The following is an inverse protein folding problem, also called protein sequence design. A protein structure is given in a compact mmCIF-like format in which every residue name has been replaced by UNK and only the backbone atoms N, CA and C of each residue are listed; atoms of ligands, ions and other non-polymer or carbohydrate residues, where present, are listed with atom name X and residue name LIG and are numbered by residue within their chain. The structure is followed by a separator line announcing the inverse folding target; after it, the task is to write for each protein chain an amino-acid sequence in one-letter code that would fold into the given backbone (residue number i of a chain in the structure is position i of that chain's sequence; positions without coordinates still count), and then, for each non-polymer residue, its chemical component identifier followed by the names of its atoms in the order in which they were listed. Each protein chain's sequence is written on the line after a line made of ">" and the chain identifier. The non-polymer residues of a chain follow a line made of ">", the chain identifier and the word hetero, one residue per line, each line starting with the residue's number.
data_IF_829499957515
#
_entry.id   IF_829499957515
#
_cell.length_a   1.000
_cell.length_b   1.000
_cell.length_c   1.000
_cell.angle_alpha   90.00
_cell.angle_beta   90.00
_cell.angle_gamma   90.00
#
_symmetry.space_group_name_H-M   'P 1'
#
loop_
_entity.id
_entity.type
_entity.pdbx_description
1 polymer ?
#
# COMPACT_ATOMS: atom_id res chain seq x y z
N UNK A 1 43.63 -6.85 -5.51
CA UNK A 1 43.06 -6.02 -5.62
C UNK A 1 41.57 -6.09 -5.57
N UNK A 2 41.05 -6.78 -4.73
CA UNK A 2 40.29 -5.97 -3.59
C UNK A 2 39.27 -4.96 -4.04
N UNK A 3 37.94 -5.26 -4.26
CA UNK A 3 36.99 -4.49 -4.57
C UNK A 3 35.35 -5.25 -4.41
N UNK A 4 35.15 -5.16 -3.01
CA UNK A 4 34.11 -6.35 -2.35
C UNK A 4 32.36 -5.96 -3.31
N UNK A 5 32.17 -7.37 -3.25
CA UNK A 5 30.11 -7.25 -3.70
C UNK A 5 29.43 -5.94 -2.66
N UNK A 6 29.49 -4.69 -2.55
CA UNK A 6 28.48 -4.59 -1.78
C UNK A 6 27.41 -4.89 -1.86
N UNK A 7 27.03 -5.56 -1.02
CA UNK A 7 25.89 -6.34 -0.59
C UNK A 7 25.41 -5.14 0.58
N UNK A 8 24.31 -4.68 0.14
CA UNK A 8 23.55 -3.42 1.10
C UNK A 8 22.74 -4.45 1.67
N UNK A 9 23.04 -4.93 3.25
CA UNK A 9 21.86 -5.73 3.40
C UNK A 9 20.60 -4.03 4.18
N UNK A 10 19.95 -4.02 3.03
CA UNK A 10 18.42 -3.19 3.51
C UNK A 10 18.47 -3.74 5.01
N UNK A 11 18.02 -2.88 6.04
CA UNK A 11 17.93 -3.13 7.00
C UNK A 11 16.55 -4.15 7.11
N UNK A 12 16.78 -5.27 7.79
CA UNK A 12 15.56 -6.19 8.26
C UNK A 12 15.20 -5.54 9.27
N UNK A 13 14.54 -4.98 9.33
CA UNK A 13 13.85 -4.10 10.20
C UNK A 13 12.72 -5.15 10.40
N UNK A 14 12.36 -6.04 11.60
CA UNK A 14 11.60 -7.16 11.75
C UNK A 14 10.13 -6.88 12.16
N UNK A 15 9.46 -5.73 11.77
CA UNK A 15 8.18 -5.60 11.78
C UNK A 15 7.98 -4.76 10.19
N UNK A 16 7.36 -5.51 9.72
CA UNK A 16 6.64 -5.67 8.72
C UNK A 16 5.28 -4.49 8.57
N UNK A 17 5.21 -3.14 8.17
CA UNK A 17 4.38 -2.87 8.37
C UNK A 17 3.10 -3.24 7.95
N UNK A 18 1.49 -3.08 8.81
CA UNK A 18 0.54 -3.30 8.71
C UNK A 18 0.13 -3.69 7.47
N UNK A 19 0.00 -2.69 6.78
CA UNK A 19 -0.11 -3.29 5.43
C UNK A 19 0.54 -3.91 4.49
N UNK A 20 1.58 -4.11 4.72
CA UNK A 20 2.30 -5.47 3.84
C UNK A 20 2.34 -6.60 4.77
N UNK A 21 2.14 -7.03 6.17
CA UNK A 21 1.45 -7.75 6.69
C UNK A 21 0.26 -8.57 5.98
N UNK A 22 -0.40 -7.45 5.61
CA UNK A 22 -2.20 -7.91 5.41
C UNK A 22 -2.75 -7.64 4.13
N UNK A 23 -1.42 -7.14 2.83
CA UNK A 23 -1.56 -7.39 1.66
C UNK A 23 -2.52 -7.95 0.97
N UNK A 24 -2.61 -8.98 0.70
CA UNK A 24 -3.00 -10.41 0.56
C UNK A 24 -4.66 -9.98 0.47
N UNK A 25 -5.15 -9.75 2.22
CA UNK A 25 -6.50 -9.62 3.07
C UNK A 25 -6.73 -7.98 2.31
N UNK A 26 -6.12 -7.05 1.90
CA UNK A 26 -6.42 -6.01 1.56
C UNK A 26 -6.57 -5.62 0.29
N UNK A 27 -5.54 -6.15 -0.74
CA UNK A 27 -6.04 -6.66 -2.43
C UNK A 27 -7.54 -7.19 -2.30
N UNK A 28 -7.69 -8.05 -1.84
CA UNK A 28 -9.18 -9.04 -1.58
C UNK A 28 -10.44 -8.29 -0.68
N UNK A 29 -10.25 -7.44 -0.12
CA UNK A 29 -11.28 -7.29 0.21
C UNK A 29 -11.70 -5.94 0.44
N UNK A 30 -10.70 -4.75 -0.10
CA UNK A 30 -10.73 -2.96 -0.28
C UNK A 30 -11.66 -2.80 -0.81
N UNK A 31 -12.95 -2.33 -0.76
CA UNK A 31 -14.00 -1.81 -1.62
C UNK A 31 -13.80 -0.40 -1.76
N UNK A 32 -13.54 0.48 -1.08
CA UNK A 32 -13.34 1.84 -1.50
C UNK A 32 -12.17 2.46 -1.63
N UNK A 33 -11.62 1.77 -2.78
CA UNK A 33 -10.22 2.17 -3.72
C UNK A 33 -10.50 3.29 -4.26
N UNK A 34 -11.14 3.90 -5.00
CA UNK A 34 -11.32 5.33 -5.27
C UNK A 34 -11.27 6.45 -4.87
N UNK A 35 -12.01 6.13 -3.56
CA UNK A 35 -11.99 7.44 -2.72
C UNK A 35 -10.49 7.23 -1.65
N UNK A 36 -10.06 5.99 -1.30
CA UNK A 36 -8.37 5.93 -1.31
C UNK A 36 -7.44 6.40 -1.94
N UNK A 37 -7.88 6.45 -3.27
CA UNK A 37 -6.69 6.75 -4.33
C UNK A 37 -6.68 7.96 -4.36
N UNK A 38 -8.09 8.78 -4.30
CA UNK A 38 -8.58 10.02 -4.39
C UNK A 38 -7.62 11.28 -3.50
N UNK A 39 -7.83 10.11 -1.92
CA UNK A 39 -7.32 10.97 -0.92
C UNK A 39 -5.41 10.85 -1.00
N UNK A 40 -5.19 9.63 -1.42
CA UNK A 40 -3.53 9.79 -1.85
C UNK A 40 -3.17 10.52 -2.87
N UNK A 41 -3.82 10.88 -3.73
CA UNK A 41 -3.76 11.87 -4.44
C UNK A 41 -3.30 13.11 -4.10
N UNK A 42 -4.69 13.68 -3.72
CA UNK A 42 -4.63 14.93 -2.68
C UNK A 42 -3.75 15.21 -1.35
N UNK A 43 -3.20 14.22 -1.01
CA UNK A 43 -2.24 14.67 -0.08
C UNK A 43 -0.59 13.88 -0.77
N UNK A 44 -0.25 14.17 -2.11
CA UNK A 44 0.44 14.19 -2.73
C UNK A 44 1.68 12.85 -2.13
N UNK A 45 0.66 11.50 -2.29
CA UNK A 45 1.68 10.46 -1.53
C UNK A 45 1.49 10.19 -2.74
N UNK A 46 0.75 9.57 -3.99
CA UNK A 46 0.59 9.03 -4.93
C UNK A 46 0.88 10.45 -6.34
N UNK A 47 1.45 10.37 -7.55
CA UNK A 47 1.02 10.73 -8.72
C UNK A 47 -0.06 11.09 -9.56
N UNK A 48 -0.33 12.22 -10.29
CA UNK A 48 -1.86 11.55 -11.41
C UNK A 48 -1.37 10.71 -12.69
N UNK A 49 -0.32 10.23 -12.64
CA UNK A 49 0.22 8.99 -13.74
C UNK A 49 -0.29 7.33 -12.57
N UNK A 50 0.45 7.67 -11.55
CA UNK A 50 -0.02 6.68 -10.71
C UNK A 50 -1.29 5.83 -10.01
N UNK A 51 -2.23 7.42 -9.83
CA UNK A 51 -3.79 7.33 -10.16
C UNK A 51 -4.06 6.95 -10.88
N UNK A 52 -4.26 7.52 -12.47
CA UNK A 52 -4.17 6.86 -13.48
C UNK A 52 -4.24 5.82 -14.44
N UNK A 53 -2.99 4.86 -13.45
CA UNK A 53 -2.34 3.60 -14.16
C UNK A 53 -3.58 2.85 -12.99
N UNK A 54 -3.81 3.16 -11.73
CA UNK A 54 -4.73 2.37 -10.68
C UNK A 54 -5.95 2.50 -11.48
N UNK A 55 -6.71 3.53 -11.78
CA UNK A 55 -7.61 3.51 -12.14
C UNK A 55 -8.34 2.99 -13.35
N UNK A 56 -7.12 2.47 -14.28
CA UNK A 56 -7.44 1.88 -15.42
C UNK A 56 -7.76 0.47 -15.42
N UNK A 57 -7.55 0.12 -14.08
CA UNK A 57 -7.75 -1.64 -13.86
C UNK A 57 -9.69 -1.69 -14.11
N UNK A 58 -9.77 -3.06 -14.36
CA UNK A 58 -11.65 -3.06 -14.36
C UNK A 58 -11.99 -3.45 -12.88
N UNK A 59 -11.04 -4.14 -12.35
CA UNK A 59 -11.76 -4.53 -10.91
C UNK A 59 -10.77 -3.82 -9.42
N UNK A 60 -11.46 -3.91 -8.54
CA UNK A 60 -11.20 -3.52 -7.23
C UNK A 60 -9.92 -3.99 -7.03
N UNK A 61 -9.99 -5.58 -6.99
CA UNK A 61 -8.62 -6.55 -6.82
C UNK A 61 -7.54 -6.02 -7.43
N UNK A 62 -8.03 -5.62 -8.77
CA UNK A 62 -6.82 -5.01 -9.51
C UNK A 62 -6.28 -3.90 -9.38
N UNK A 63 -7.00 -3.19 -9.23
CA UNK A 63 -6.93 -1.69 -8.77
C UNK A 63 -5.91 -1.69 -7.35
N UNK A 64 -5.99 -2.93 -6.41
CA UNK A 64 -5.64 -2.33 -5.10
C UNK A 64 -4.01 -3.48 -5.53
N UNK A 65 -3.76 -4.91 -6.36
CA UNK A 65 -3.26 -4.80 -6.61
C UNK A 65 -2.46 -3.73 -7.36
N UNK A 66 -2.22 -3.12 -8.52
CA UNK A 66 -1.49 -2.47 -9.18
C UNK A 66 -0.82 -0.73 -8.12
N UNK A 67 -1.82 -0.81 -7.27
CA UNK A 67 -1.59 0.04 -6.37
C UNK A 67 -0.23 -0.20 -5.05
N UNK A 68 -0.34 -1.78 -4.78
CA UNK A 68 0.29 -1.87 -4.41
C UNK A 68 1.89 -2.62 -4.60
N UNK A 69 2.04 -2.29 -6.60
CA UNK A 69 2.82 -3.15 -6.86
C UNK A 69 3.71 -1.84 -7.88
N UNK A 70 2.57 -0.66 -8.20
CA UNK A 70 3.48 0.72 -7.99
C UNK A 70 3.37 1.74 -7.15
N UNK A 71 2.78 2.72 -6.73
CA UNK A 71 2.55 4.13 -6.03
C UNK A 71 2.94 3.09 -4.39
N UNK A 72 1.96 2.66 -4.07
CA UNK A 72 2.36 2.55 -3.01
C UNK A 72 3.95 1.79 -2.42
N UNK A 73 4.23 1.16 -3.25
CA UNK A 73 5.73 0.59 -3.09
C UNK A 73 7.04 1.83 -2.90
N UNK A 74 6.71 2.81 -3.97
CA UNK A 74 7.51 3.30 -4.04
C UNK A 74 7.55 4.85 -3.11
N UNK A 75 6.25 5.01 -2.28
CA UNK A 75 6.10 5.93 -1.13
C UNK A 75 6.39 6.08 0.38
N UNK A 76 7.91 4.85 0.11
CA UNK A 76 7.89 4.09 1.62
C UNK A 76 6.97 4.61 2.73
N UNK A 77 7.93 4.10 4.22
CA UNK A 77 6.62 3.93 4.94
C UNK A 77 5.96 4.72 5.55
N UNK A 78 5.69 6.34 5.43
CA UNK A 78 5.16 7.54 5.60
C UNK A 78 3.61 7.50 4.69
N UNK A 79 3.72 6.47 3.01
CA UNK A 79 2.77 6.67 2.05
C UNK A 79 1.87 5.09 2.68
N UNK A 80 3.02 4.51 3.50
CA UNK A 80 2.39 3.43 3.91
C UNK A 80 1.37 3.50 5.34
N UNK A 81 2.10 4.33 5.91
CA UNK A 81 0.89 4.70 7.27
C UNK A 81 0.13 5.55 6.73
N UNK A 82 0.13 6.55 6.16
CA UNK A 82 -1.06 7.64 5.17
C UNK A 82 -2.15 6.60 4.72
N UNK A 83 -1.85 5.53 4.23
CA UNK A 83 -2.09 3.96 3.61
C UNK A 83 -3.50 3.58 4.22
N UNK A 84 -3.15 3.50 5.45
CA UNK A 84 -3.35 2.44 6.75
C UNK A 84 -4.07 3.70 7.41
N UNK A 85 -3.79 5.18 7.41
CA UNK A 85 -4.94 6.07 8.12
C UNK A 85 -5.95 6.32 7.27
N UNK A 86 -6.13 6.18 6.09
CA UNK A 86 -7.00 6.03 5.14
C UNK A 86 -7.75 4.90 5.30
N UNK A 87 -7.69 3.68 5.79
CA UNK A 87 -8.21 2.27 6.21
C UNK A 87 -9.08 2.49 7.08
N UNK A 88 -8.58 3.06 7.83
CA UNK A 88 -9.19 2.97 9.32
C UNK A 88 -10.38 3.67 9.14
N UNK A 89 -9.95 4.94 8.32
CA UNK A 89 -11.56 5.95 8.28
C UNK A 89 -12.48 5.56 7.11
N UNK A 90 -12.47 4.95 5.80
CA UNK A 90 -13.25 4.21 5.08
C UNK A 90 -13.34 2.58 5.12
N UNK A 91 -12.66 1.97 5.93
CA UNK A 91 -12.64 0.37 5.96
C UNK A 91 -12.30 -0.35 7.14
N UNK A 92 -13.19 0.53 7.79
CA UNK A 92 -13.14 0.15 9.95
C UNK A 92 -13.34 -1.18 9.96
N UNK A 93 -14.18 -1.57 9.57
CA UNK A 93 -14.54 -3.29 9.72
C UNK A 93 -13.72 -4.25 9.42
N UNK A 94 -12.74 -3.88 8.50
CA UNK A 94 -11.56 -4.80 7.46
C UNK A 94 -10.47 -4.47 8.35
N UNK A 95 -10.44 -3.66 8.83
CA UNK A 95 -9.20 -3.05 10.07
C UNK A 95 -9.51 -3.89 11.11
N UNK A 96 -10.43 -3.88 11.84
CA UNK A 96 -10.74 -4.90 12.54
C UNK A 96 -10.73 -6.17 12.45
N UNK A 97 -11.19 -6.32 11.71
CA UNK A 97 -11.44 -8.10 11.11
C UNK A 97 -9.24 -8.45 11.06
N UNK A 98 -8.96 -7.75 10.35
CA UNK A 98 -7.34 -7.86 9.97
C UNK A 98 -6.40 -7.76 11.08
N UNK A 99 -7.16 -6.79 12.36
CA UNK A 99 -6.22 -6.78 13.86
C UNK A 99 -6.85 -8.16 14.53
N UNK A 100 -7.73 -8.80 13.85
CA UNK A 100 -7.82 -9.96 15.00
C UNK A 100 -7.13 -10.80 14.74
N UNK A 101 -6.99 -10.96 13.08
CA UNK A 101 -6.77 -12.31 12.28
C UNK A 101 -4.52 -11.92 12.83
N UNK A 102 -4.54 -12.99 13.94
CA UNK A 102 -3.06 -13.79 14.11
C UNK A 102 -2.04 -13.71 13.22
#
# INVERSE_FOLDING_TARGET
>A
MSGALGYFPFPFSSDRHFVDKHRTALIQSVSMVEPILGELLNRSIINQEGYNKVMAQGTNQEKMKELYEGPLNACGPIGKDMFYELLKQLEPYLILELKNKK
#
